data_IF_386458570573
#
_entry.id   IF_386458570573
#
_cell.length_a   1.000
_cell.length_b   1.000
_cell.length_c   1.000
_cell.angle_alpha   90.00
_cell.angle_beta   90.00
_cell.angle_gamma   90.00
#
_symmetry.space_group_name_H-M   'P 1'
#
loop_
_entity.id
_entity.type
_entity.pdbx_description
1 polymer ?
#
# COMPACT_ATOMS: atom_id res chain seq x y z
N UNK A 1 35.23 -4.85 5.79
CA UNK A 1 35.85 -3.38 5.78
C UNK A 1 36.61 -2.86 4.78
N UNK A 2 36.09 -2.36 3.70
CA UNK A 2 36.58 -1.79 2.44
C UNK A 2 37.70 -0.60 2.81
N UNK A 3 38.84 -0.48 3.11
CA UNK A 3 39.89 0.79 2.66
C UNK A 3 39.53 1.91 2.11
N UNK A 4 39.50 3.46 3.31
CA UNK A 4 38.69 3.86 2.87
C UNK A 4 39.88 4.72 1.49
N UNK A 5 39.48 5.95 1.05
CA UNK A 5 40.23 6.90 -0.42
C UNK A 5 41.40 7.70 0.16
N UNK A 6 42.28 7.17 -0.72
CA UNK A 6 43.75 8.12 -0.94
C UNK A 6 43.30 9.14 -2.00
N UNK A 7 43.12 10.92 -1.41
CA UNK A 7 42.93 11.62 -2.33
C UNK A 7 44.26 12.44 -2.57
N UNK A 8 44.23 13.31 -3.50
CA UNK A 8 45.13 14.25 -4.09
C UNK A 8 45.93 15.10 -3.03
N UNK A 9 46.33 16.00 -3.61
CA UNK A 9 47.28 16.94 -2.77
C UNK A 9 46.22 18.05 -2.69
N UNK A 10 45.16 18.13 -3.43
CA UNK A 10 43.75 19.17 -3.49
C UNK A 10 42.96 18.36 -3.01
N UNK A 11 42.87 18.03 -2.45
CA UNK A 11 41.98 16.97 -1.34
C UNK A 11 40.34 16.72 -2.15
N UNK A 12 40.67 15.79 -3.51
CA UNK A 12 40.36 15.55 -4.41
C UNK A 12 40.13 14.06 -4.29
N UNK A 13 39.16 12.82 -4.23
CA UNK A 13 39.18 11.57 -4.44
C UNK A 13 39.52 11.17 -5.60
N UNK A 14 40.47 10.49 -5.72
CA UNK A 14 41.53 9.62 -6.52
C UNK A 14 40.49 8.51 -7.31
N UNK A 15 39.12 8.43 -8.41
CA UNK A 15 38.42 8.23 -8.82
C UNK A 15 39.27 6.80 -9.11
N UNK A 16 40.67 6.72 -9.64
CA UNK A 16 41.44 5.40 -10.18
C UNK A 16 41.55 4.36 -9.33
N UNK A 17 41.27 4.68 -7.91
CA UNK A 17 41.13 3.48 -6.69
C UNK A 17 40.12 2.95 -6.07
N UNK A 18 38.91 3.26 -6.82
CA UNK A 18 37.42 2.65 -6.56
C UNK A 18 36.82 2.67 -8.05
N UNK A 19 37.13 1.94 -9.11
CA UNK A 19 36.82 1.55 -10.03
C UNK A 19 35.38 0.04 -9.76
N UNK A 20 35.30 -0.32 -8.82
CA UNK A 20 34.30 -1.56 -9.07
C UNK A 20 32.57 -0.98 -8.55
N UNK A 21 33.08 -0.11 -7.66
CA UNK A 21 31.31 0.25 -6.79
C UNK A 21 31.42 1.51 -7.63
N UNK A 22 31.94 2.02 -8.42
CA UNK A 22 31.47 3.80 -8.93
C UNK A 22 31.27 3.54 -10.75
N UNK A 23 32.01 2.62 -11.03
CA UNK A 23 31.01 2.02 -12.61
C UNK A 23 29.73 1.83 -12.39
N UNK A 24 29.24 1.35 -11.43
CA UNK A 24 27.96 0.55 -11.71
C UNK A 24 26.77 1.34 -11.19
N UNK A 25 27.16 2.98 -10.76
CA UNK A 25 25.87 3.78 -10.10
C UNK A 25 27.32 5.07 -9.85
N UNK A 26 26.88 5.57 -11.55
CA UNK A 26 27.55 7.26 -11.13
C UNK A 26 27.03 8.08 -10.46
N UNK A 27 25.96 8.25 -10.18
CA UNK A 27 25.02 9.43 -9.18
C UNK A 27 25.87 9.04 -7.95
N UNK A 28 26.35 8.08 -7.10
CA UNK A 28 26.97 8.29 -5.58
C UNK A 28 28.52 8.59 -5.84
N UNK A 29 29.04 8.83 -6.81
CA UNK A 29 30.29 10.13 -6.48
C UNK A 29 29.91 11.35 -6.06
N UNK A 30 28.88 11.85 -6.47
CA UNK A 30 28.50 13.12 -5.85
C UNK A 30 28.30 13.52 -3.71
N UNK A 31 27.85 12.57 -3.67
CA UNK A 31 26.74 12.38 -2.36
C UNK A 31 27.91 11.68 -0.90
N UNK A 32 29.23 11.67 -1.40
CA UNK A 32 29.92 11.05 -0.25
C UNK A 32 31.27 12.16 0.35
N UNK A 33 30.93 13.01 0.93
CA UNK A 33 31.86 14.12 1.78
C UNK A 33 32.17 13.13 2.95
N UNK A 34 33.00 12.40 2.55
CA UNK A 34 33.43 11.65 4.15
C UNK A 34 35.09 12.58 4.36
N UNK A 35 34.99 12.61 5.71
CA UNK A 35 35.98 13.37 6.38
C UNK A 35 37.26 12.53 6.14
N UNK A 36 38.64 12.82 5.99
CA UNK A 36 39.67 11.95 5.87
C UNK A 36 40.08 12.54 7.01
N UNK A 37 40.74 11.60 7.49
CA UNK A 37 41.22 11.68 9.17
C UNK A 37 42.41 12.54 9.22
N UNK A 38 42.74 13.31 10.32
CA UNK A 38 43.95 14.27 9.95
C UNK A 38 45.14 13.93 9.70
N UNK A 39 45.59 12.47 9.54
CA UNK A 39 46.54 11.45 9.86
C UNK A 39 47.28 10.94 8.27
N UNK A 40 45.93 10.60 7.32
CA UNK A 40 45.93 9.90 5.98
C UNK A 40 46.55 11.06 5.23
N UNK A 41 48.14 11.37 4.59
CA UNK A 41 48.79 11.84 3.93
C UNK A 41 49.18 11.22 2.91
N UNK A 42 49.60 11.51 1.77
CA UNK A 42 50.33 10.44 0.71
C UNK A 42 51.62 10.39 1.02
N UNK A 43 52.48 9.14 1.34
CA UNK A 43 54.11 9.45 1.40
C UNK A 43 53.87 9.00 3.08
N UNK A 44 52.50 8.89 3.60
CA UNK A 44 53.05 8.04 5.14
C UNK A 44 52.98 6.67 5.10
N UNK A 45 53.37 6.02 5.77
CA UNK A 45 52.89 4.61 6.23
C UNK A 45 51.69 4.55 7.03
N UNK A 46 50.74 3.62 7.05
CA UNK A 46 48.93 3.45 7.39
C UNK A 46 49.39 3.11 8.88
N UNK A 47 48.77 4.15 9.85
CA UNK A 47 49.26 4.02 11.00
C UNK A 47 47.62 3.77 11.44
N UNK A 48 47.10 2.72 12.28
CA UNK A 48 45.74 2.76 12.58
C UNK A 48 45.44 3.57 13.39
N UNK A 49 44.11 3.92 13.46
CA UNK A 49 43.35 5.23 14.34
C UNK A 49 42.78 3.63 15.33
N UNK A 50 43.41 4.48 16.71
CA UNK A 50 42.67 4.24 17.67
C UNK A 50 41.27 3.83 17.14
N UNK A 51 40.50 2.45 17.70
CA UNK A 51 39.16 2.07 17.11
C UNK A 51 38.49 3.47 17.62
N UNK A 52 37.43 4.64 17.20
CA UNK A 52 36.62 5.01 17.46
C UNK A 52 35.85 4.41 18.31
N UNK A 53 35.91 4.67 19.84
CA UNK A 53 35.36 3.97 20.56
C UNK A 53 34.23 4.45 20.45
N UNK A 54 33.05 3.37 20.18
CA UNK A 54 31.95 3.34 19.52
C UNK A 54 30.96 4.06 20.91
N UNK A 55 30.52 5.04 20.85
CA UNK A 55 30.03 5.84 22.03
C UNK A 55 29.39 5.06 23.24
N UNK A 56 29.92 4.93 24.09
CA UNK A 56 29.76 3.68 24.81
C UNK A 56 28.37 4.05 25.01
N UNK A 57 27.52 3.02 24.71
CA UNK A 57 26.05 3.17 24.64
C UNK A 57 26.02 2.84 26.44
N UNK A 58 25.76 4.14 26.80
CA UNK A 58 25.21 4.51 28.67
C UNK A 58 24.55 3.13 28.87
N UNK A 59 24.68 2.61 29.98
CA UNK A 59 23.88 1.71 30.77
C UNK A 59 23.29 1.52 29.95
N UNK A 60 23.08 0.58 28.86
CA UNK A 60 21.49 0.17 27.86
C UNK A 60 20.84 0.17 29.28
N UNK A 61 19.60 1.05 28.59
CA UNK A 61 18.02 1.29 29.76
C UNK A 61 17.78 -0.18 29.82
N UNK A 62 17.34 -0.85 30.21
CA UNK A 62 16.67 -2.03 30.69
C UNK A 62 15.20 -2.07 29.53
N UNK A 63 15.34 -2.68 28.68
CA UNK A 63 14.05 -2.80 27.69
C UNK A 63 12.73 -2.73 28.49
N UNK A 64 12.42 -1.64 28.03
CA UNK A 64 10.61 -1.71 28.57
C UNK A 64 9.65 -2.74 27.84
N UNK A 65 9.85 -4.13 28.30
CA UNK A 65 8.14 -5.08 27.80
C UNK A 65 7.21 -4.54 28.24
N UNK A 66 6.16 -5.17 27.23
CA UNK A 66 4.90 -4.85 27.67
C UNK A 66 4.32 -5.93 27.13
N UNK A 67 3.64 -6.66 27.96
CA UNK A 67 3.19 -7.74 27.52
C UNK A 67 1.30 -7.93 27.46
N UNK A 68 0.90 -8.92 26.09
CA UNK A 68 -0.48 -9.27 25.86
C UNK A 68 -0.79 -10.42 26.08
N UNK A 69 -2.10 -10.90 26.65
CA UNK A 69 -2.27 -11.94 26.77
C UNK A 69 -4.19 -11.69 26.21
N UNK A 70 -4.64 -13.12 25.82
CA UNK A 70 -5.95 -12.75 25.17
C UNK A 70 -6.50 -14.48 25.23
N UNK A 71 -7.31 -14.58 25.90
CA UNK A 71 -8.60 -16.18 26.22
C UNK A 71 -9.92 -15.80 25.47
N UNK A 72 -10.16 -16.85 24.43
CA UNK A 72 -12.00 -16.65 23.97
C UNK A 72 -12.65 -17.67 24.96
N UNK A 73 -12.73 -18.33 26.17
CA UNK A 73 -13.82 -18.81 27.03
C UNK A 73 -13.12 -19.00 28.09
N UNK A 74 -11.89 -19.63 28.85
CA UNK A 74 -11.34 -20.13 29.69
C UNK A 74 -10.70 -19.28 30.39
N UNK A 75 -10.83 -18.91 31.79
CA UNK A 75 -10.36 -17.97 32.95
C UNK A 75 -8.43 -18.42 33.12
N UNK A 76 -8.86 -19.62 33.42
CA UNK A 76 -7.74 -20.37 33.83
C UNK A 76 -6.70 -20.40 32.60
N UNK A 77 -6.76 -20.52 31.44
CA UNK A 77 -5.60 -20.15 30.01
C UNK A 77 -5.36 -18.29 30.12
N UNK A 78 -6.06 -17.70 30.71
CA UNK A 78 -5.62 -16.10 30.88
C UNK A 78 -4.67 -16.13 32.10
N UNK A 79 -4.85 -16.18 33.38
CA UNK A 79 -3.99 -16.29 33.90
C UNK A 79 -2.55 -17.08 34.03
N UNK A 80 -2.51 -17.91 33.69
CA UNK A 80 -1.24 -18.97 32.82
C UNK A 80 -0.63 -17.87 32.34
N UNK A 81 -0.83 -16.93 30.60
CA UNK A 81 -0.48 -16.41 30.16
C UNK A 81 0.02 -15.21 30.94
N UNK A 82 -0.66 -14.80 32.04
CA UNK A 82 -0.35 -13.78 32.65
C UNK A 82 0.72 -13.55 33.53
N UNK A 83 0.76 -14.94 33.70
CA UNK A 83 2.03 -15.54 34.70
C UNK A 83 3.16 -15.75 34.12
N UNK A 84 2.91 -16.20 33.05
CA UNK A 84 4.51 -16.64 32.05
C UNK A 84 4.50 -14.96 31.92
N UNK A 85 3.97 -13.90 30.80
CA UNK A 85 4.31 -12.44 30.70
C UNK A 85 5.02 -11.97 31.84
N UNK A 86 4.57 -12.10 33.49
CA UNK A 86 5.42 -11.74 34.57
C UNK A 86 6.38 -12.16 34.84
N UNK A 87 6.13 -13.65 34.78
CA UNK A 87 7.65 -14.17 34.68
C UNK A 87 8.72 -13.28 33.64
N UNK A 88 8.28 -13.13 32.28
CA UNK A 88 9.49 -12.18 31.51
C UNK A 88 9.30 -11.05 31.83
N UNK A 89 8.97 -10.24 32.78
CA UNK A 89 9.18 -8.87 33.16
C UNK A 89 8.63 -8.12 32.73
N UNK A 90 7.54 -7.92 31.95
CA UNK A 90 6.58 -7.29 31.32
C UNK A 90 6.28 -6.22 32.57
N UNK A 91 6.36 -5.10 32.60
CA UNK A 91 6.08 -3.77 33.16
C UNK A 91 5.05 -3.10 33.02
N UNK A 92 4.02 -3.38 32.16
CA UNK A 92 2.39 -2.89 31.63
C UNK A 92 1.74 -4.71 30.63
N UNK A 93 0.88 -5.65 31.07
CA UNK A 93 0.32 -6.32 31.00
C UNK A 93 -1.11 -5.96 30.39
N UNK A 94 -1.62 -5.91 29.22
CA UNK A 94 -2.58 -5.94 28.82
C UNK A 94 -3.13 -7.61 28.25
N UNK A 95 -4.33 -7.18 29.17
CA UNK A 95 -5.50 -9.07 28.74
C UNK A 95 -6.88 -8.94 28.54
N UNK A 96 -7.32 -9.44 27.41
CA UNK A 96 -8.49 -9.33 27.18
C UNK A 96 -9.41 -10.75 27.08
N UNK A 97 -10.64 -10.85 27.33
CA UNK A 97 -11.35 -12.38 27.02
C UNK A 97 -12.30 -11.76 26.04
N UNK A 98 -11.93 -12.09 24.80
CA UNK A 98 -12.29 -12.05 23.35
C UNK A 98 -12.49 -12.99 22.42
N UNK A 99 -13.45 -13.57 21.94
CA UNK A 99 -13.23 -14.30 20.84
C UNK A 99 -12.26 -13.98 19.86
N UNK A 100 -11.91 -15.24 19.02
CA UNK A 100 -10.86 -14.56 18.10
C UNK A 100 -12.34 -14.57 16.86
N UNK A 101 -13.41 -14.41 17.06
CA UNK A 101 -14.58 -13.90 15.86
C UNK A 101 -14.18 -12.38 16.02
N UNK A 102 -13.81 -11.97 17.15
CA UNK A 102 -14.42 -10.41 17.37
C UNK A 102 -12.99 -9.38 16.60
N UNK A 103 -13.56 -8.27 15.23
CA UNK A 103 -12.38 -7.41 14.87
C UNK A 103 -11.90 -6.49 16.07
N UNK A 104 -12.63 -5.83 16.58
CA UNK A 104 -12.00 -4.73 17.79
C UNK A 104 -11.37 -5.33 18.78
N UNK A 105 -10.36 -5.13 19.19
CA UNK A 105 -9.12 -5.52 20.13
C UNK A 105 -8.94 -4.23 20.98
N UNK A 106 -9.37 -3.92 22.13
CA UNK A 106 -9.63 -2.42 22.50
C UNK A 106 -7.95 -2.30 23.74
N UNK A 107 -7.70 -3.63 24.20
CA UNK A 107 -6.88 -3.96 24.72
C UNK A 107 -5.43 -4.31 24.32
N UNK A 108 -5.55 -5.00 23.25
CA UNK A 108 -3.97 -4.84 21.93
C UNK A 108 -3.51 -3.91 21.39
N UNK A 109 -4.50 -2.81 20.77
CA UNK A 109 -5.07 -1.80 20.36
C UNK A 109 -4.58 -0.35 21.57
N UNK A 110 -4.45 -0.34 22.73
CA UNK A 110 -3.64 -0.06 23.75
C UNK A 110 -2.73 -0.07 24.05
N UNK A 111 -1.99 -1.68 24.04
CA UNK A 111 -0.79 -1.99 24.34
C UNK A 111 -0.13 -1.62 23.30
N UNK A 112 -0.16 -1.44 22.03
CA UNK A 112 0.96 -1.05 20.53
C UNK A 112 0.31 0.44 20.97
N UNK A 113 -0.31 1.08 21.22
CA UNK A 113 -0.55 2.21 21.37
C UNK A 113 0.22 2.74 22.47
N UNK A 114 0.90 2.62 23.69
CA UNK A 114 1.40 2.76 24.57
C UNK A 114 3.21 2.51 23.86
N UNK A 115 2.97 1.22 23.39
CA UNK A 115 4.89 0.80 22.35
C UNK A 115 5.10 2.00 21.48
N UNK A 116 3.99 2.68 21.27
CA UNK A 116 4.86 3.77 20.17
C UNK A 116 4.42 4.75 20.75
N UNK A 117 4.26 4.91 21.90
CA UNK A 117 3.97 6.29 22.80
C UNK A 117 5.34 6.17 23.08
N UNK A 118 5.73 5.54 23.72
CA UNK A 118 7.30 5.29 24.36
C UNK A 118 8.17 5.92 23.14
N UNK A 119 8.31 4.82 22.32
CA UNK A 119 9.09 5.01 20.92
C UNK A 119 9.04 6.19 20.77
N UNK A 120 8.03 7.56 20.23
CA UNK A 120 7.48 8.38 20.13
C UNK A 120 8.31 9.58 21.00
N UNK A 121 8.05 9.09 22.31
CA UNK A 121 8.60 9.99 23.35
C UNK A 121 10.54 10.12 23.61
N UNK A 122 10.87 8.40 23.71
CA UNK A 122 11.91 8.44 23.88
C UNK A 122 12.65 7.48 22.41
N UNK A 123 13.07 7.92 21.15
CA UNK A 123 13.84 7.03 20.21
C UNK A 123 14.42 5.81 20.67
N UNK A 124 15.50 6.32 21.65
CA UNK A 124 16.74 5.57 21.93
C UNK A 124 16.14 4.59 22.86
N UNK A 125 14.75 4.18 23.68
CA UNK A 125 14.30 3.36 24.00
C UNK A 125 14.03 1.64 23.53
N UNK A 126 14.79 0.71 23.89
CA UNK A 126 14.52 -0.50 23.38
C UNK A 126 13.22 -0.58 24.19
N UNK A 127 11.61 -0.90 23.38
CA UNK A 127 11.07 -1.41 23.86
C UNK A 127 10.46 -2.73 23.24
N UNK A 128 9.85 -4.13 23.94
CA UNK A 128 9.78 -5.39 23.02
C UNK A 128 8.09 -5.22 23.80
N UNK A 129 7.40 -5.51 22.37
CA UNK A 129 6.11 -5.92 23.03
C UNK A 129 5.91 -7.95 22.95
N UNK A 130 6.03 -8.18 24.33
CA UNK A 130 5.83 -9.89 24.54
C UNK A 130 4.69 -10.78 24.63
N UNK A 131 4.38 -11.55 24.08
CA UNK A 131 3.39 -12.23 23.93
C UNK A 131 3.52 -13.63 24.12
N UNK A 132 2.47 -14.49 24.29
CA UNK A 132 2.77 -16.18 25.27
C UNK A 132 3.30 -16.53 23.87
N UNK A 133 2.38 -16.37 22.48
CA UNK A 133 2.46 -17.08 21.58
C UNK A 133 1.83 -16.52 20.22
N UNK A 134 2.40 -16.39 18.65
CA UNK A 134 2.18 -15.59 17.38
C UNK A 134 0.19 -15.71 17.44
N UNK A 135 -0.27 -16.69 17.67
CA UNK A 135 -1.33 -16.82 17.73
C UNK A 135 -2.55 -15.34 18.33
N UNK A 136 -1.85 -15.05 19.36
CA UNK A 136 -2.23 -14.18 20.60
C UNK A 136 -2.88 -12.50 19.91
N UNK A 137 -2.19 -12.08 19.46
CA UNK A 137 -1.86 -11.04 19.10
C UNK A 137 -2.78 -10.94 17.32
N UNK A 138 -3.11 -11.79 16.44
CA UNK A 138 -3.56 -11.96 15.40
C UNK A 138 -4.56 -13.51 15.42
N UNK A 139 -5.77 -13.11 14.82
CA UNK A 139 -7.27 -13.60 13.94
C UNK A 139 -6.02 -14.71 12.76
N UNK A 140 -5.58 -14.17 11.92
CA UNK A 140 -5.01 -15.15 10.77
C UNK A 140 -4.06 -14.48 10.25
N UNK A 141 -3.69 -14.75 9.27
CA UNK A 141 -1.81 -14.42 8.59
C UNK A 141 -1.85 -13.12 8.23
N UNK A 142 -3.48 -13.13 7.80
CA UNK A 142 -3.44 -11.43 7.25
C UNK A 142 -2.61 -10.17 8.20
N UNK A 143 -4.06 -10.70 9.79
CA UNK A 143 -3.70 -9.80 10.81
C UNK A 143 -2.20 -9.57 11.18
N UNK A 144 -1.57 -11.35 11.21
CA UNK A 144 0.00 -11.23 11.81
C UNK A 144 0.85 -10.17 11.04
N UNK A 145 0.80 -10.56 9.45
CA UNK A 145 1.34 -9.87 9.02
C UNK A 145 1.31 -8.17 8.75
N UNK A 146 0.26 -7.71 9.21
CA UNK A 146 0.11 -6.33 9.20
C UNK A 146 0.48 -5.65 10.91
N UNK A 147 0.79 -6.38 12.05
CA UNK A 147 0.82 -6.68 13.17
C UNK A 147 2.48 -6.17 13.21
N UNK A 148 3.18 -7.25 12.28
CA UNK A 148 4.69 -7.25 11.97
C UNK A 148 4.87 -6.19 11.24
N UNK A 149 4.30 -5.38 9.97
CA UNK A 149 5.10 -4.50 10.04
C UNK A 149 4.63 -3.29 10.22
N UNK A 150 3.51 -3.31 11.38
CA UNK A 150 3.71 -2.19 12.14
C UNK A 150 4.24 -2.07 13.20
N UNK A 151 4.85 -3.15 13.94
CA UNK A 151 6.17 -3.45 14.82
C UNK A 151 7.50 -2.85 14.48
N UNK A 152 7.86 -3.73 12.93
CA UNK A 152 9.07 -2.90 11.93
C UNK A 152 9.00 -1.70 11.83
N UNK A 153 7.92 -0.95 11.09
CA UNK A 153 7.94 0.45 10.99
C UNK A 153 7.92 1.31 12.40
N UNK A 154 7.86 1.02 13.62
CA UNK A 154 7.65 1.16 14.57
C UNK A 154 9.14 1.08 15.15
N UNK A 155 9.81 -0.06 14.88
CA UNK A 155 10.84 -0.02 15.48
C UNK A 155 11.09 -0.65 17.34
N UNK A 156 9.81 -1.24 16.76
CA UNK A 156 9.20 -2.23 18.41
C UNK A 156 10.17 -3.88 18.23
N UNK A 157 10.03 -4.35 19.34
CA UNK A 157 10.81 -5.77 19.56
C UNK A 157 9.72 -6.71 19.30
N UNK A 158 9.71 -8.02 19.11
CA UNK A 158 8.49 -8.78 19.33
C UNK A 158 9.50 -10.23 20.36
N UNK A 159 8.76 -10.12 20.80
CA UNK A 159 9.05 -11.51 21.84
C UNK A 159 7.78 -12.68 21.95
N UNK A 160 8.53 -13.86 21.89
CA UNK A 160 7.77 -15.39 21.71
C UNK A 160 7.93 -15.95 22.72
N UNK A 161 7.07 -15.96 24.15
CA UNK A 161 7.42 -17.19 25.00
C UNK A 161 7.27 -18.42 24.74
N UNK A 162 6.33 -18.67 23.90
CA UNK A 162 6.24 -20.29 23.74
C UNK A 162 5.82 -20.40 22.38
N UNK A 163 5.86 -21.78 21.39
CA UNK A 163 5.68 -22.08 20.54
C UNK A 163 7.46 -22.36 19.52
N UNK A 164 7.00 -22.21 18.31
CA UNK A 164 8.57 -23.24 17.40
C UNK A 164 9.31 -21.63 17.53
N UNK A 165 8.76 -20.47 17.26
CA UNK A 165 9.32 -19.37 16.74
C UNK A 165 9.48 -18.53 18.39
N UNK A 166 10.00 -19.74 19.39
CA UNK A 166 10.59 -18.80 20.80
C UNK A 166 11.64 -17.88 20.38
N UNK A 167 11.91 -16.54 20.85
CA UNK A 167 12.95 -16.10 21.48
C UNK A 167 12.56 -14.18 21.03
N UNK A 168 13.15 -13.56 20.93
CA UNK A 168 13.35 -11.96 20.60
C UNK A 168 13.58 -11.65 19.57
N UNK A 169 12.77 -11.27 18.79
CA UNK A 169 12.77 -10.37 16.95
C UNK A 169 12.91 -8.85 17.63
N UNK A 170 14.20 -8.71 16.83
CA UNK A 170 14.66 -7.19 16.39
C UNK A 170 14.46 -6.57 15.28
N UNK A 171 13.24 -6.07 15.14
CA UNK A 171 13.17 -5.19 13.33
C UNK A 171 14.49 -4.53 12.82
N UNK A 172 15.56 -4.73 13.48
CA UNK A 172 16.74 -3.45 13.38
C UNK A 172 17.86 -4.82 13.03
N UNK A 173 18.26 -6.17 13.77
CA UNK A 173 18.76 -6.69 14.10
C UNK A 173 18.86 -8.00 13.36
N UNK A 174 19.04 -9.68 14.38
CA UNK A 174 18.76 -10.74 13.27
C UNK A 174 17.54 -11.13 13.15
N UNK A 175 16.49 -10.48 14.35
CA UNK A 175 14.87 -11.04 13.87
C UNK A 175 14.45 -9.95 12.59
N UNK A 176 15.24 -8.75 12.09
CA UNK A 176 14.72 -8.19 10.53
C UNK A 176 14.20 -9.00 9.36
N UNK A 177 14.88 -10.48 9.13
CA UNK A 177 14.42 -11.36 8.32
C UNK A 177 13.11 -12.12 8.59
N UNK A 178 12.96 -12.17 10.23
CA UNK A 178 11.36 -12.57 10.15
C UNK A 178 10.24 -11.82 10.01
N UNK A 179 10.70 -10.45 10.41
CA UNK A 179 9.96 -9.29 10.25
C UNK A 179 9.78 -8.91 8.33
N UNK A 180 10.70 -9.30 7.69
CA UNK A 180 10.94 -8.80 6.13
C UNK A 180 9.68 -9.91 5.32
N UNK A 181 10.55 -11.47 5.87
CA UNK A 181 9.16 -12.59 5.35
C UNK A 181 7.87 -12.21 5.38
N UNK A 182 7.45 -12.31 6.96
CA UNK A 182 6.16 -11.58 6.81
C UNK A 182 5.41 -10.60 6.49
N UNK A 183 6.48 -9.31 5.82
CA UNK A 183 6.17 -8.42 5.10
C UNK A 183 5.99 -8.81 3.52
N UNK A 184 6.94 -9.07 3.40
CA UNK A 184 6.56 -10.13 2.06
C UNK A 184 5.39 -11.01 1.61
N UNK A 185 5.05 -11.66 2.84
CA UNK A 185 4.05 -12.20 2.69
C UNK A 185 2.60 -11.58 2.62
N UNK A 186 2.92 -10.04 3.21
CA UNK A 186 1.42 -9.68 3.70
C UNK A 186 1.19 -8.86 2.35
N UNK A 187 2.41 -8.19 1.19
CA UNK A 187 2.43 -7.84 0.04
C UNK A 187 1.58 -8.51 -0.76
N UNK A 188 1.96 -10.07 -1.08
CA UNK A 188 1.89 -11.21 -1.60
C UNK A 188 0.04 -11.53 -1.61
N UNK A 189 -0.27 -11.39 -0.28
CA UNK A 189 -1.48 -11.89 -0.09
C UNK A 189 -2.33 -10.44 -0.56
N UNK A 190 -2.01 -9.29 -0.30
CA UNK A 190 -2.69 -8.27 -0.73
C UNK A 190 -2.98 -7.91 -2.37
N UNK A 191 -1.97 -8.40 -2.99
CA UNK A 191 -2.24 -8.67 -4.91
C UNK A 191 -2.61 -9.62 -5.21
N UNK A 192 -2.98 -10.35 -4.39
CA UNK A 192 -3.84 -12.10 -4.68
C UNK A 192 -5.33 -11.11 -5.00
N UNK A 193 -5.65 -10.82 -3.74
CA UNK A 193 -6.66 -10.42 -3.48
C UNK A 193 -7.46 -9.51 -4.27
N UNK A 194 -6.49 -8.19 -4.62
CA UNK A 194 -6.66 -7.80 -5.48
C UNK A 194 -7.16 -8.26 -6.95
N UNK A 195 -5.74 -8.92 -7.72
CA UNK A 195 -6.06 -9.36 -8.50
C UNK A 195 -7.15 -10.31 -8.79
N UNK A 196 -7.72 -10.95 -7.98
CA UNK A 196 -8.92 -12.26 -8.13
C UNK A 196 -9.97 -10.91 -7.82
N UNK A 197 -9.89 -10.11 -7.31
CA UNK A 197 -11.45 -8.85 -7.14
C UNK A 197 -11.33 -8.67 -8.93
N UNK A 198 -10.48 -8.46 -9.57
CA UNK A 198 -9.97 -7.57 -11.02
C UNK A 198 -10.60 -8.92 -11.79
N UNK A 199 -10.52 -9.97 -11.47
CA UNK A 199 -10.82 -11.06 -12.20
C UNK A 199 -12.38 -11.31 -11.82
N UNK A 200 -13.01 -11.47 -10.90
CA UNK A 200 -14.05 -11.32 -10.58
C UNK A 200 -14.99 -10.14 -10.98
N UNK A 201 -14.52 -8.82 -11.56
CA UNK A 201 -15.03 -8.08 -11.88
C UNK A 201 -15.41 -7.78 -13.43
N UNK A 202 -14.38 -8.57 -14.26
CA UNK A 202 -14.33 -8.93 -15.40
C UNK A 202 -15.07 -10.19 -15.57
N UNK A 203 -15.48 -11.03 -14.93
CA UNK A 203 -16.03 -12.03 -15.47
C UNK A 203 -17.54 -11.69 -14.92
N UNK A 204 -17.85 -10.80 -13.98
CA UNK A 204 -19.15 -10.30 -14.08
C UNK A 204 -19.62 -9.16 -14.83
N UNK A 205 -18.81 -8.23 -15.58
CA UNK A 205 -18.36 -7.50 -17.09
C UNK A 205 -19.47 -8.59 -18.01
N UNK A 206 -18.32 -9.41 -18.08
CA UNK A 206 -18.64 -10.44 -19.44
C UNK A 206 -20.08 -10.69 -19.71
N UNK A 207 -20.41 -11.34 -18.27
CA UNK A 207 -22.00 -11.14 -17.91
C UNK A 207 -22.88 -10.33 -17.92
N UNK A 208 -22.74 -8.91 -18.40
CA UNK A 208 -23.71 -7.66 -18.62
C UNK A 208 -23.74 -6.97 -16.95
N UNK A 209 -22.81 -7.46 -15.87
CA UNK A 209 -23.20 -7.00 -14.83
C UNK A 209 -21.58 -5.99 -14.09
N UNK A 210 -22.02 -4.76 -14.83
CA UNK A 210 -20.96 -3.91 -14.98
C UNK A 210 -20.55 -2.89 -13.33
N UNK A 211 -21.02 -3.35 -12.23
CA UNK A 211 -21.46 -2.69 -11.33
C UNK A 211 -21.42 -1.33 -10.86
N UNK A 212 -20.96 -0.70 -10.31
CA UNK A 212 -21.06 0.83 -10.23
C UNK A 212 -22.49 1.10 -9.60
N UNK A 213 -22.69 2.66 -9.48
CA UNK A 213 -23.88 3.43 -8.79
C UNK A 213 -25.08 3.18 -10.01
N UNK A 214 -26.52 2.52 -9.69
CA UNK A 214 -27.60 2.39 -10.83
C UNK A 214 -27.74 4.32 -11.00
N UNK A 215 -27.77 4.03 -12.05
CA UNK A 215 -28.75 5.17 -12.83
C UNK A 215 -29.91 6.13 -12.32
N UNK A 216 -29.70 7.54 -12.17
CA UNK A 216 -31.18 7.75 -11.62
C UNK A 216 -32.32 8.11 -12.29
N UNK A 217 -31.60 8.61 -13.54
CA UNK A 217 -32.47 8.88 -14.82
C UNK A 217 -32.71 7.63 -15.58
N UNK A 218 -33.98 6.78 -15.49
CA UNK A 218 -34.33 5.79 -16.12
C UNK A 218 -34.91 6.48 -17.22
N UNK A 219 -34.93 5.18 -18.16
CA UNK A 219 -35.23 5.52 -19.79
C UNK A 219 -36.58 6.03 -20.45
N UNK A 220 -37.14 5.88 -19.67
CA UNK A 220 -39.10 6.54 -19.42
C UNK A 220 -39.25 8.23 -19.09
N UNK A 221 -37.99 8.15 -17.78
CA UNK A 221 -37.53 9.69 -17.47
C UNK A 221 -36.82 10.51 -18.62
N UNK A 222 -36.38 9.94 -19.07
CA UNK A 222 -35.49 10.09 -20.60
C UNK A 222 -36.34 10.81 -21.56
N UNK A 223 -37.14 10.03 -21.77
CA UNK A 223 -38.33 9.76 -22.99
C UNK A 223 -39.12 11.22 -22.57
N UNK A 224 -39.52 11.09 -21.89
CA UNK A 224 -40.71 11.96 -20.89
C UNK A 224 -39.80 13.29 -20.89
N UNK A 225 -38.45 13.45 -20.49
CA UNK A 225 -37.27 14.45 -20.56
C UNK A 225 -37.21 15.59 -21.57
N UNK A 226 -37.02 14.68 -22.64
CA UNK A 226 -36.77 15.10 -24.33
C UNK A 226 -38.30 15.41 -24.48
N UNK A 227 -39.47 14.75 -24.34
CA UNK A 227 -40.93 15.09 -24.67
C UNK A 227 -41.16 16.79 -24.16
N UNK A 228 -40.50 16.99 -23.09
CA UNK A 228 -40.78 17.96 -22.23
C UNK A 228 -39.76 19.35 -22.52
N UNK A 229 -38.95 19.22 -23.44
CA UNK A 229 -37.49 20.16 -23.44
C UNK A 229 -38.08 20.03 -25.07
N UNK A 230 -38.65 19.66 -25.91
CA UNK A 230 -39.28 19.66 -27.38
C UNK A 230 -40.39 20.47 -27.11
N UNK A 231 -40.80 20.63 -25.96
CA UNK A 231 -42.35 22.04 -25.93
C UNK A 231 -41.74 22.79 -25.10
N UNK A 232 -40.58 23.23 -25.09
CA UNK A 232 -39.81 24.31 -24.72
C UNK A 232 -39.84 24.67 -23.27
N UNK A 233 -39.88 23.55 -22.40
CA UNK A 233 -40.30 23.25 -20.64
C UNK A 233 -38.79 24.01 -20.22
N UNK A 234 -38.13 24.66 -19.27
CA UNK A 234 -36.89 24.86 -18.64
C UNK A 234 -36.44 23.70 -17.57
N UNK A 235 -35.47 23.40 -17.85
CA UNK A 235 -35.09 22.03 -17.24
C UNK A 235 -35.34 21.87 -15.53
N UNK A 236 -35.21 23.08 -14.78
CA UNK A 236 -35.22 23.07 -13.43
C UNK A 236 -36.86 22.70 -13.42
N UNK A 237 -37.90 22.89 -14.37
CA UNK A 237 -39.15 22.94 -14.26
C UNK A 237 -39.35 21.54 -14.55
N UNK A 238 -38.30 21.25 -15.65
CA UNK A 238 -38.53 19.77 -15.63
C UNK A 238 -38.20 18.46 -15.08
N UNK A 239 -36.85 18.95 -14.28
CA UNK A 239 -36.67 17.95 -12.73
C UNK A 239 -37.77 17.84 -11.80
N UNK A 240 -38.24 19.06 -11.69
CA UNK A 240 -39.50 18.61 -10.60
C UNK A 240 -40.77 18.15 -11.01
N UNK A 241 -40.61 17.18 -12.17
CA UNK A 241 -41.95 17.11 -12.72
C UNK A 241 -41.11 15.22 -12.97
N UNK A 242 -40.43 15.04 -12.71
CA UNK A 242 -39.52 13.69 -13.20
C UNK A 242 -39.58 13.30 -11.53
N UNK A 243 -39.84 11.92 -11.26
CA UNK A 243 -39.83 11.33 -10.61
C UNK A 243 -38.78 9.84 -10.40
N UNK A 244 -37.84 9.76 -9.27
CA UNK A 244 -36.99 8.29 -8.93
C UNK A 244 -37.61 7.03 -8.57
N UNK A 245 -37.53 6.38 -9.03
CA UNK A 245 -38.29 5.16 -9.30
C UNK A 245 -37.68 3.79 -8.03
N UNK A 246 -36.52 4.51 -8.22
CA UNK A 246 -35.07 3.30 -7.51
C UNK A 246 -34.43 3.64 -6.58
N UNK A 247 -34.14 2.66 -5.50
CA UNK A 247 -32.58 3.70 -4.73
C UNK A 247 -32.95 4.46 -3.61
N UNK A 248 -32.23 4.81 -2.89
CA UNK A 248 -32.14 5.45 -1.64
C UNK A 248 -33.34 7.16 -1.94
N UNK A 249 -32.98 7.62 -2.83
CA UNK A 249 -33.78 8.74 -3.01
C UNK A 249 -35.01 8.13 -4.03
N UNK A 250 -35.69 7.60 -3.94
CA UNK A 250 -36.77 6.79 -4.53
C UNK A 250 -38.10 7.47 -3.99
N UNK A 251 -39.02 8.45 -4.96
CA UNK A 251 -40.12 8.99 -4.37
C UNK A 251 -39.37 10.76 -5.16
N UNK A 252 -38.37 10.91 -4.73
CA UNK A 252 -37.95 12.34 -4.48
C UNK A 252 -37.42 12.71 -6.55
N UNK A 253 -37.24 14.03 -6.30
CA UNK A 253 -36.97 14.86 -7.85
C UNK A 253 -35.75 14.73 -7.95
N UNK A 254 -35.20 14.36 -9.19
CA UNK A 254 -33.72 14.29 -9.54
C UNK A 254 -33.40 15.63 -9.40
N UNK A 255 -32.34 15.70 -9.30
CA UNK A 255 -31.32 16.90 -9.16
C UNK A 255 -31.04 17.41 -10.48
N UNK A 256 -30.97 18.76 -10.91
CA UNK A 256 -31.50 19.47 -12.21
C UNK A 256 -29.51 19.22 -13.08
N UNK A 257 -28.50 19.08 -11.85
CA UNK A 257 -27.83 18.50 -12.69
C UNK A 257 -27.67 17.07 -13.28
N UNK A 258 -28.48 16.65 -12.50
CA UNK A 258 -28.63 14.90 -13.20
C UNK A 258 -29.43 14.91 -14.73
N UNK A 259 -30.37 15.67 -14.69
CA UNK A 259 -31.25 15.71 -15.69
C UNK A 259 -30.57 16.64 -16.64
N UNK A 260 -29.65 17.75 -16.97
CA UNK A 260 -28.77 18.05 -18.08
C UNK A 260 -27.44 17.18 -18.00
N UNK A 261 -27.22 16.03 -17.42
CA UNK A 261 -26.69 15.05 -17.69
C UNK A 261 -27.09 14.28 -18.43
N UNK A 262 -27.75 13.87 -18.45
CA UNK A 262 -28.64 13.07 -19.07
C UNK A 262 -29.37 13.08 -20.86
N UNK A 263 -29.60 14.36 -20.61
CA UNK A 263 -30.12 15.05 -21.85
C UNK A 263 -28.66 15.39 -22.33
N UNK A 264 -27.66 15.65 -22.39
CA UNK A 264 -26.78 15.91 -22.70
C UNK A 264 -26.06 14.55 -23.41
N UNK A 265 -25.87 13.44 -22.21
CA UNK A 265 -25.71 12.43 -22.93
C UNK A 265 -26.33 11.32 -24.15
N UNK A 266 -27.97 12.02 -24.40
CA UNK A 266 -29.02 11.53 -25.41
C UNK A 266 -28.45 12.57 -26.53
N UNK A 267 -28.18 13.91 -26.46
CA UNK A 267 -27.93 15.10 -27.34
C UNK A 267 -26.53 14.55 -28.42
N UNK A 268 -25.40 13.39 -27.41
CA UNK A 268 -23.97 12.65 -27.86
C UNK A 268 -24.30 11.78 -28.54
N UNK A 269 -25.30 10.62 -28.35
CA UNK A 269 -25.66 9.55 -28.48
C UNK A 269 -26.02 10.39 -30.23
N UNK A 270 -27.34 10.63 -30.07
CA UNK A 270 -27.70 11.66 -31.22
C UNK A 270 -26.70 12.11 -32.52
N UNK A 271 -26.07 12.73 -32.13
CA UNK A 271 -24.33 13.07 -32.54
C UNK A 271 -24.00 12.36 -33.57
N UNK A 272 -23.80 10.80 -32.64
CA UNK A 272 -22.94 9.81 -32.83
C UNK A 272 -24.00 8.83 -33.94
N UNK A 273 -24.61 8.98 -33.89
CA UNK A 273 -26.01 7.36 -34.42
C UNK A 273 -25.88 8.46 -36.00
N UNK A 274 -25.97 9.91 -36.10
CA UNK A 274 -26.09 10.37 -37.50
C UNK A 274 -24.73 10.43 -37.75
N UNK A 275 -23.49 10.20 -37.17
CA UNK A 275 -22.54 10.10 -37.99
C UNK A 275 -22.15 8.95 -38.92
N UNK A 276 -22.71 8.06 -37.73
CA UNK A 276 -22.48 6.28 -38.72
C UNK A 276 -23.69 6.30 -39.86
N UNK A 277 -24.77 6.71 -39.69
CA UNK A 277 -25.82 6.69 -40.73
C UNK A 277 -25.02 7.82 -41.98
N UNK A 278 -23.94 8.33 -41.94
CA UNK A 278 -23.64 8.88 -43.13
C UNK A 278 -22.73 8.24 -44.12
N UNK A 279 -22.00 6.95 -43.50
CA UNK A 279 -21.16 6.09 -44.01
C UNK A 279 -21.35 5.12 -45.35
N UNK A 280 -22.29 4.64 -44.81
CA UNK A 280 -23.36 3.84 -45.98
C UNK A 280 -23.75 4.11 -47.15
N UNK A 281 -24.31 5.81 -47.73
CA UNK A 281 -24.96 6.32 -49.04
C UNK A 281 -23.28 6.68 -49.59
N UNK A 282 -22.10 6.12 -49.16
CA UNK A 282 -20.94 6.59 -49.97
C UNK A 282 -20.49 5.78 -51.12
N UNK A 283 -20.61 4.53 -50.70
CA UNK A 283 -19.98 3.06 -50.95
C UNK A 283 -20.96 2.48 -52.67
N UNK A 284 -22.34 2.92 -52.94
CA UNK A 284 -22.67 2.88 -54.03
C UNK A 284 -22.22 3.32 -55.40
N UNK A 285 -21.49 4.97 -55.47
CA UNK A 285 -20.85 5.50 -55.91
C UNK A 285 -19.55 5.29 -56.86
N UNK A 286 -18.61 4.33 -56.26
CA UNK A 286 -17.71 4.15 -56.35
C UNK A 286 -17.21 2.91 -57.19
N UNK A 287 -18.27 2.16 -57.65
CA UNK A 287 -18.07 1.13 -58.05
C UNK A 287 -18.18 0.88 -59.69
N UNK A 288 -17.72 1.99 -60.50
CA UNK A 288 -18.05 1.92 -62.14
C UNK A 288 -17.02 3.03 -62.40
N UNK A 289 -15.62 3.40 -61.90
CA UNK A 289 -14.89 4.04 -62.31
C UNK A 289 -13.20 3.47 -62.34
N UNK A 290 -12.98 2.56 -63.37
CA UNK A 290 -11.37 2.18 -63.50
C UNK A 290 -10.57 1.39 -63.56
N UNK A 291 -10.93 0.22 -64.32
CA UNK A 291 -9.91 -0.79 -65.12
C UNK A 291 -8.34 0.40 -65.54
N UNK A 292 -7.18 0.09 -64.86
CA UNK A 292 -6.19 -0.31 -65.67
C UNK A 292 -4.82 -0.55 -64.70
N UNK A 293 -4.47 -1.78 -64.89
CA UNK A 293 -3.61 -2.51 -64.36
C UNK A 293 -2.44 -2.70 -65.38
N UNK A 294 -1.40 -2.02 -65.27
CA UNK A 294 0.27 -2.35 -66.01
C UNK A 294 1.30 -1.64 -65.23
N UNK A 295 2.15 -2.75 -65.56
CA UNK A 295 3.63 -2.45 -65.36
C UNK A 295 4.33 -2.46 -63.89
N UNK A 296 5.68 -2.97 -63.80
CA UNK A 296 6.73 -3.77 -64.12
C UNK A 296 7.46 -2.81 -63.18
N UNK A 297 8.00 -4.22 -62.12
CA UNK A 297 9.59 -4.26 -62.53
C UNK A 297 10.78 -3.96 -61.63
N UNK A 298 11.54 -4.60 -61.20
CA UNK A 298 13.14 -4.28 -60.61
C UNK A 298 13.54 -3.71 -59.20
N UNK A 299 13.70 -4.82 -58.12
CA UNK A 299 15.50 -5.04 -58.60
C UNK A 299 16.16 -5.05 -57.36
N UNK A 300 16.55 -5.63 -56.63
CA UNK A 300 17.52 -5.53 -55.11
C UNK A 300 19.16 -6.60 -55.46
N UNK A 301 20.27 -6.23 -56.18
CA UNK A 301 21.46 -6.54 -55.66
C UNK A 301 21.67 -5.87 -54.42
#
# INVERSE_FOLDING_TARGET
MAPSPCRTRGGKVAAKYHTARFILVPALRELLEVPVPGGRFPGRPWQALPPVAAADPGPAAEPIRIGYARCSTKGQELDSQVLALRAAGCSRIFSEKISTRVRVRPELEAALGLCRDIKSAAPGQSVIFTVHELKRPARNAAELMTLAAGLQGARIQLELLSGPLTGIYDPNGLGAMLFAVLAVAAQLDRDYIRDKTLEGQQAAAARGNHGGRPKVIDEDMLIFALALRAKGVAVPDIAQKLTIKTGANAGKNPSVASVYRALADADAAERLGAADGLGDDIDEGMALAGWDSSVAGSTRG
#
